data_IF_196426489066
#
_entry.id   IF_196426489066
#
_cell.length_a   1.000
_cell.length_b   1.000
_cell.length_c   1.000
_cell.angle_alpha   90.00
_cell.angle_beta   90.00
_cell.angle_gamma   90.00
#
_symmetry.space_group_name_H-M   'P 1'
#
loop_
_entity.id
_entity.type
_entity.pdbx_description
1 polymer ?
#
# COMPACT_ATOMS: atom_id res chain seq x y z
N UNK A 1 36.84 83.98 23.08
CA UNK A 1 35.92 84.06 22.43
C UNK A 1 34.88 82.30 22.31
N UNK A 2 34.63 82.51 23.68
CA UNK A 2 33.38 81.02 23.86
C UNK A 2 31.85 81.28 22.76
N UNK A 3 32.74 80.87 21.41
CA UNK A 3 31.63 80.35 20.89
C UNK A 3 30.59 79.08 21.33
N UNK A 4 29.72 80.18 22.37
CA UNK A 4 28.30 78.36 22.40
C UNK A 4 27.70 77.57 21.23
N UNK A 5 27.95 76.23 21.11
CA UNK A 5 27.54 75.70 19.91
C UNK A 5 26.11 75.75 19.44
N UNK A 6 25.06 76.16 18.59
CA UNK A 6 24.00 75.63 18.21
C UNK A 6 23.10 75.24 19.39
N UNK A 7 22.56 75.79 19.30
CA UNK A 7 21.37 74.45 20.38
C UNK A 7 20.69 73.33 19.61
N UNK A 8 20.89 73.70 18.44
CA UNK A 8 20.25 72.80 17.55
C UNK A 8 21.04 71.69 17.15
N UNK A 9 22.64 71.65 17.46
CA UNK A 9 22.88 70.56 16.92
C UNK A 9 22.87 69.54 18.21
N UNK A 10 22.61 70.04 19.27
CA UNK A 10 22.26 69.10 20.38
C UNK A 10 21.25 68.36 20.36
N UNK A 11 20.12 69.16 20.02
CA UNK A 11 19.25 68.87 19.53
C UNK A 11 19.34 67.32 18.46
N UNK A 12 19.73 67.84 17.51
CA UNK A 12 19.79 66.26 16.20
C UNK A 12 20.35 65.54 16.83
N UNK A 13 21.77 65.38 17.71
CA UNK A 13 22.17 64.49 18.24
C UNK A 13 21.64 63.64 19.14
N UNK A 14 20.89 64.15 20.10
CA UNK A 14 19.81 63.79 20.96
C UNK A 14 19.02 62.71 20.16
N UNK A 15 18.71 63.14 18.92
CA UNK A 15 17.47 62.23 18.40
C UNK A 15 18.18 61.20 17.80
N UNK A 16 19.10 60.90 17.06
CA UNK A 16 20.00 60.19 16.73
C UNK A 16 20.28 59.00 17.27
N UNK A 17 20.79 59.72 18.58
CA UNK A 17 20.66 58.54 19.58
C UNK A 17 19.59 57.97 20.15
N UNK A 18 18.53 58.72 20.51
CA UNK A 18 17.16 58.16 20.84
C UNK A 18 16.73 56.84 19.59
N UNK A 19 16.87 57.20 18.15
CA UNK A 19 16.20 56.15 16.71
C UNK A 19 17.46 55.24 16.99
N UNK A 20 18.73 55.09 17.48
CA UNK A 20 20.00 53.74 17.27
C UNK A 20 19.55 53.14 18.80
N UNK A 21 19.04 53.84 19.87
CA UNK A 21 18.60 52.83 20.62
C UNK A 21 16.84 52.19 20.45
N UNK A 22 16.22 52.86 19.50
CA UNK A 22 14.88 52.05 18.97
C UNK A 22 15.52 50.91 18.02
N UNK A 23 16.46 51.21 17.27
CA UNK A 23 16.71 50.46 16.43
C UNK A 23 17.19 49.43 17.06
N UNK A 24 17.96 49.33 18.00
CA UNK A 24 18.87 48.34 18.78
C UNK A 24 17.91 47.34 19.34
N UNK A 25 16.86 48.04 19.81
CA UNK A 25 15.44 47.20 20.10
C UNK A 25 14.54 46.56 19.54
N UNK A 26 14.59 46.94 18.30
CA UNK A 26 13.83 46.17 17.26
C UNK A 26 14.71 45.12 16.51
N UNK A 27 16.15 45.13 16.70
CA UNK A 27 17.18 44.28 16.24
C UNK A 27 17.23 43.51 17.01
N UNK A 28 16.79 43.50 18.46
CA UNK A 28 16.38 42.66 19.66
C UNK A 28 15.63 41.71 19.66
N UNK A 29 14.58 42.24 19.39
CA UNK A 29 13.39 41.86 18.78
C UNK A 29 13.07 40.56 17.51
N UNK A 30 13.80 40.86 16.76
CA UNK A 30 13.88 40.21 15.34
C UNK A 30 14.53 39.16 15.65
N UNK A 31 15.71 39.42 16.01
CA UNK A 31 16.52 38.67 17.09
C UNK A 31 15.97 37.60 17.69
N UNK A 32 14.86 37.90 18.25
CA UNK A 32 14.29 37.02 19.42
C UNK A 32 13.20 35.80 18.56
N UNK A 33 12.61 36.38 17.44
CA UNK A 33 11.51 35.82 16.47
C UNK A 33 12.09 35.26 15.90
N UNK A 34 13.69 35.37 15.18
CA UNK A 34 14.20 34.32 14.39
C UNK A 34 14.59 33.47 15.08
N UNK A 35 15.04 33.12 16.60
CA UNK A 35 15.23 31.92 17.65
C UNK A 35 14.43 31.69 17.64
N UNK A 36 12.83 31.46 18.06
CA UNK A 36 11.95 30.87 17.97
C UNK A 36 11.27 30.32 16.66
N UNK A 37 11.52 31.40 15.57
CA UNK A 37 11.27 30.80 13.98
C UNK A 37 12.50 29.30 13.92
N UNK A 38 13.70 29.58 14.34
CA UNK A 38 14.99 28.35 14.78
C UNK A 38 14.00 27.13 15.08
N UNK A 39 13.73 27.66 16.39
CA UNK A 39 13.07 26.73 17.10
C UNK A 39 11.80 25.73 16.67
N UNK A 40 10.89 26.54 16.34
CA UNK A 40 9.59 26.15 15.22
C UNK A 40 10.24 24.88 14.14
N UNK A 41 11.05 25.78 13.49
CA UNK A 41 11.59 24.76 12.28
C UNK A 41 12.38 23.47 13.20
N UNK A 42 13.04 23.40 14.05
CA UNK A 42 14.04 22.47 14.49
C UNK A 42 12.87 21.46 15.02
N UNK A 43 11.85 21.40 15.69
CA UNK A 43 10.54 21.02 16.25
C UNK A 43 9.76 19.95 14.76
N UNK A 44 9.68 21.19 13.65
CA UNK A 44 8.73 20.42 12.42
C UNK A 44 10.20 19.21 11.82
N UNK A 45 11.56 19.61 11.83
CA UNK A 45 12.34 18.50 11.27
C UNK A 45 11.72 17.35 11.95
N UNK A 46 11.79 17.18 13.36
CA UNK A 46 11.68 15.99 14.26
C UNK A 46 10.04 15.24 14.36
N UNK A 47 9.53 16.02 13.66
CA UNK A 47 7.94 15.68 13.55
C UNK A 47 8.06 14.54 11.80
N UNK A 48 8.80 15.51 10.96
CA UNK A 48 8.99 15.10 9.63
C UNK A 48 9.37 13.74 10.05
N UNK A 49 10.60 13.45 10.54
CA UNK A 49 11.36 12.16 10.74
C UNK A 49 10.92 11.00 11.46
N UNK A 50 9.98 11.71 12.55
CA UNK A 50 8.94 10.49 12.98
C UNK A 50 7.92 10.13 12.28
N UNK A 51 7.20 10.74 11.08
CA UNK A 51 6.39 10.31 10.31
C UNK A 51 6.89 9.65 9.01
N UNK A 52 7.90 9.80 8.48
CA UNK A 52 8.67 9.14 7.73
C UNK A 52 9.27 7.84 8.41
N UNK A 53 9.60 7.27 9.79
CA UNK A 53 9.66 6.51 10.05
C UNK A 53 8.57 5.52 10.16
N UNK A 54 6.87 6.54 10.63
CA UNK A 54 5.68 5.29 10.82
C UNK A 54 5.59 5.10 8.75
N UNK A 55 5.63 5.95 8.15
CA UNK A 55 5.38 5.80 6.57
C UNK A 55 6.22 4.26 6.35
N UNK A 56 7.38 4.61 6.61
CA UNK A 56 8.23 3.46 6.46
C UNK A 56 7.90 1.92 6.99
N UNK A 57 7.29 1.90 7.73
CA UNK A 57 6.87 0.63 8.94
C UNK A 57 5.37 0.25 7.95
N UNK A 58 4.52 1.42 7.88
CA UNK A 58 3.65 1.02 7.61
C UNK A 58 3.64 0.43 5.95
N UNK A 59 4.69 1.11 4.86
CA UNK A 59 4.76 0.61 3.83
C UNK A 59 5.17 -0.99 4.09
N UNK A 60 6.63 -1.49 5.27
CA UNK A 60 6.95 -2.63 5.24
C UNK A 60 5.75 -3.65 5.41
N UNK A 61 4.62 -3.33 6.73
CA UNK A 61 3.61 -4.20 6.77
C UNK A 61 2.55 -4.20 6.26
N UNK A 62 2.29 -3.48 5.22
CA UNK A 62 1.64 -4.07 3.88
C UNK A 62 1.91 -4.83 3.21
N UNK A 63 3.77 -4.22 2.55
CA UNK A 63 4.41 -5.18 1.94
C UNK A 63 4.31 -7.26 2.58
N UNK A 64 4.55 -7.09 3.77
CA UNK A 64 4.16 -8.47 4.39
C UNK A 64 2.51 -9.24 4.60
N UNK A 65 1.60 -8.08 4.72
CA UNK A 65 0.64 -8.55 4.78
C UNK A 65 0.01 -9.01 2.75
N UNK A 66 0.82 -8.45 2.16
CA UNK A 66 0.64 -8.89 0.47
C UNK A 66 1.44 -10.08 0.52
N UNK A 67 2.29 -10.17 1.13
CA UNK A 67 3.11 -11.64 0.78
C UNK A 67 2.39 -12.64 1.37
N UNK A 68 1.74 -12.49 2.51
CA UNK A 68 1.25 -13.70 2.95
C UNK A 68 -0.07 -13.84 2.40
N UNK A 69 -0.94 -13.02 2.32
CA UNK A 69 -1.85 -13.13 1.06
C UNK A 69 -2.03 -13.70 -0.06
N UNK A 70 -0.72 -13.86 -0.96
CA UNK A 70 -0.28 -14.77 -1.62
C UNK A 70 -0.03 -16.21 -1.32
N UNK A 71 0.89 -15.78 -0.29
CA UNK A 71 0.64 -17.00 0.17
C UNK A 71 -0.58 -18.10 0.69
N UNK A 72 -1.18 -17.40 1.34
CA UNK A 72 -2.71 -18.16 1.13
C UNK A 72 -3.31 -18.48 -0.09
N UNK A 73 -3.15 -17.34 -0.61
CA UNK A 73 -3.80 -17.74 -2.00
C UNK A 73 -3.66 -18.98 -2.58
N UNK A 74 -2.17 -19.33 -2.75
CA UNK A 74 -1.53 -19.98 -3.62
C UNK A 74 -1.52 -21.77 -2.52
N UNK A 75 -1.41 -21.29 -1.38
CA UNK A 75 -1.70 -22.69 -0.10
C UNK A 75 -3.28 -22.82 -0.47
N UNK A 76 -4.22 -21.99 -1.07
CA UNK A 76 -5.39 -23.27 -1.31
C UNK A 76 -6.18 -23.33 -2.53
N UNK A 77 -5.17 -23.25 -3.29
CA UNK A 77 -5.15 -23.89 -4.96
C UNK A 77 -5.24 -25.40 -5.39
N UNK A 78 -5.96 -26.06 -4.99
CA UNK A 78 -5.63 -27.85 -5.04
C UNK A 78 -5.34 -28.25 -6.57
N UNK A 79 -4.05 -28.88 -6.32
CA UNK A 79 -4.09 -29.44 -7.67
C UNK A 79 -4.87 -30.38 -8.64
N UNK A 80 -4.94 -29.78 -9.82
CA UNK A 80 -6.58 -30.11 -11.02
C UNK A 80 -5.55 -31.39 -11.67
N UNK A 81 -4.71 -31.87 -11.61
CA UNK A 81 -4.33 -33.46 -11.88
C UNK A 81 -4.45 -34.46 -11.53
N UNK A 82 -4.10 -34.57 -9.66
CA UNK A 82 -3.24 -35.39 -9.13
C UNK A 82 -4.27 -34.85 -7.39
N UNK A 83 -4.51 -36.32 -6.30
CA UNK A 83 -5.07 -35.86 -4.98
C UNK A 83 -3.96 -35.50 -4.05
N UNK A 84 -3.82 -34.55 -3.54
CA UNK A 84 -2.62 -34.37 -2.63
C UNK A 84 -2.16 -35.21 -1.73
N UNK A 85 -3.13 -35.60 -1.27
CA UNK A 85 -3.57 -37.40 -0.34
C UNK A 85 -3.08 -38.13 -0.73
N UNK A 86 -3.02 -38.70 -2.00
CA UNK A 86 -3.12 -40.08 -2.31
C UNK A 86 -2.16 -40.56 -4.19
N UNK A 87 -1.73 -39.08 -4.87
CA UNK A 87 -1.48 -39.25 -5.73
C UNK A 87 -2.58 -39.56 -6.79
N UNK A 88 -3.63 -39.89 -6.88
CA UNK A 88 -4.60 -40.91 -7.87
C UNK A 88 -5.13 -39.56 -8.86
N UNK A 89 -5.62 -39.95 -9.90
CA UNK A 89 -6.10 -38.74 -10.68
C UNK A 89 -7.39 -38.44 -10.11
N UNK A 90 -7.54 -36.94 -10.56
CA UNK A 90 -8.68 -36.29 -10.07
C UNK A 90 -9.65 -35.92 -11.55
N UNK A 91 -11.11 -36.02 -10.92
CA UNK A 91 -12.14 -35.51 -11.70
C UNK A 91 -12.31 -33.89 -11.70
N UNK A 92 -12.47 -32.85 -12.62
CA UNK A 92 -12.98 -31.77 -12.75
C UNK A 92 -14.46 -31.37 -13.02
N UNK A 93 -15.61 -30.98 -12.42
CA UNK A 93 -16.69 -30.91 -12.38
C UNK A 93 -16.63 -29.33 -12.22
N UNK A 94 -17.43 -28.61 -13.64
CA UNK A 94 -17.31 -27.34 -13.15
C UNK A 94 -18.96 -27.03 -12.67
N UNK A 95 -18.48 -25.60 -11.78
CA UNK A 95 -19.49 -24.74 -11.18
C UNK A 95 -19.20 -23.43 -10.99
N UNK A 96 -20.39 -22.49 -10.56
CA UNK A 96 -20.65 -21.35 -11.00
C UNK A 96 -19.30 -20.81 -10.67
N UNK A 97 -18.79 -20.72 -9.48
CA UNK A 97 -17.52 -20.09 -9.31
C UNK A 97 -15.97 -20.73 -9.50
N UNK A 98 -16.03 -21.54 -9.89
CA UNK A 98 -14.77 -22.39 -9.98
C UNK A 98 -15.02 -23.80 -10.34
N UNK A 99 -14.40 -24.69 -9.79
CA UNK A 99 -14.41 -26.22 -10.09
C UNK A 99 -14.30 -26.86 -9.11
N UNK A 100 -14.88 -27.81 -9.22
CA UNK A 100 -15.26 -29.09 -7.60
C UNK A 100 -13.94 -30.29 -8.24
N UNK A 101 -13.18 -30.50 -7.56
CA UNK A 101 -12.27 -31.52 -7.83
C UNK A 101 -12.40 -32.96 -6.71
N UNK A 102 -12.80 -33.92 -7.58
CA UNK A 102 -13.19 -35.56 -6.81
C UNK A 102 -11.99 -36.31 -7.20
N UNK A 103 -11.81 -36.80 -5.76
CA UNK A 103 -10.58 -37.72 -5.85
C UNK A 103 -11.44 -39.42 -6.05
N UNK A 104 -11.79 -40.25 -7.37
CA UNK A 104 -12.37 -41.84 -6.56
C UNK A 104 -11.23 -42.63 -5.57
N UNK A 105 -10.33 -42.43 -5.77
CA UNK A 105 -9.42 -43.53 -4.84
C UNK A 105 -9.68 -43.65 -3.18
N UNK A 106 -9.78 -42.51 -2.85
CA UNK A 106 -9.89 -41.56 -1.43
C UNK A 106 -10.69 -41.30 -0.95
N UNK A 107 -12.06 -40.94 -2.28
CA UNK A 107 -13.28 -40.44 -1.52
C UNK A 107 -13.07 -38.63 -1.51
N UNK A 108 -11.93 -38.04 -1.56
CA UNK A 108 -11.75 -36.63 -1.02
C UNK A 108 -12.20 -35.62 -2.08
N UNK A 109 -12.76 -34.59 -1.51
CA UNK A 109 -12.84 -33.07 -2.08
C UNK A 109 -12.66 -32.46 -2.44
N UNK A 110 -11.95 -31.42 -3.22
CA UNK A 110 -11.67 -29.67 -2.85
C UNK A 110 -12.70 -28.73 -3.91
N UNK A 111 -12.19 -27.64 -3.27
CA UNK A 111 -13.04 -26.72 -4.56
C UNK A 111 -12.19 -25.61 -4.77
N UNK A 112 -11.46 -25.68 -6.17
CA UNK A 112 -10.36 -24.55 -6.53
C UNK A 112 -11.56 -23.45 -7.31
N UNK A 113 -11.34 -22.49 -6.87
CA UNK A 113 -11.75 -21.39 -7.46
C UNK A 113 -11.22 -20.90 -9.09
N UNK A 114 -11.60 -19.90 -9.62
CA UNK A 114 -11.78 -19.65 -10.93
C UNK A 114 -9.97 -19.23 -11.30
N UNK A 115 -9.25 -18.63 -10.30
CA UNK A 115 -8.09 -18.37 -9.88
C UNK A 115 -7.17 -19.61 -9.94
N UNK A 116 -7.63 -20.28 -9.19
CA UNK A 116 -6.47 -21.43 -9.57
C UNK A 116 -6.40 -22.33 -10.69
N UNK A 117 -7.15 -21.67 -12.08
CA UNK A 117 -7.18 -22.54 -13.40
C UNK A 117 -6.18 -21.88 -13.88
N UNK A 118 -5.10 -22.92 -14.49
CA UNK A 118 -4.19 -22.14 -15.64
C UNK A 118 -5.31 -21.45 -16.23
N UNK A 119 -4.10 -20.41 -16.41
CA UNK A 119 -4.75 -19.28 -17.51
C UNK A 119 -5.30 -19.84 -18.75
N UNK A 120 -6.91 -19.53 -19.07
CA UNK A 120 -7.56 -19.95 -20.04
C UNK A 120 -7.05 -18.84 -21.38
N UNK A 121 -6.80 -17.62 -21.31
CA UNK A 121 -5.79 -17.08 -22.22
C UNK A 121 -4.72 -17.59 -22.98
N UNK A 122 -4.35 -19.23 -22.68
CA UNK A 122 -3.65 -19.60 -23.89
C UNK A 122 -4.05 -20.75 -24.61
N UNK A 123 -5.72 -20.94 -24.07
CA UNK A 123 -6.36 -21.95 -24.84
C UNK A 123 -7.12 -21.19 -26.47
N UNK A 124 -7.42 -19.93 -26.14
CA UNK A 124 -8.19 -19.84 -27.26
C UNK A 124 -7.48 -19.30 -28.63
N UNK A 125 -6.41 -19.73 -28.45
CA UNK A 125 -5.45 -19.86 -30.04
C UNK A 125 -5.45 -21.18 -30.23
N UNK A 126 -6.46 -22.37 -29.44
CA UNK A 126 -6.18 -23.75 -30.43
C UNK A 126 -7.75 -23.82 -31.51
N UNK A 127 -7.88 -24.07 -32.36
CA UNK A 127 -8.68 -24.77 -33.49
C UNK A 127 -9.28 -25.37 -32.51
N UNK A 128 -10.63 -25.43 -32.64
CA UNK A 128 -11.94 -26.77 -32.35
C UNK A 128 -11.71 -27.49 -33.14
N UNK A 129 -11.33 -28.36 -32.44
CA UNK A 129 -11.10 -30.08 -32.67
C UNK A 129 -12.37 -30.51 -32.34
N UNK A 130 -13.52 -30.42 -32.90
CA UNK A 130 -14.75 -30.50 -32.22
C UNK A 130 -15.59 -31.62 -31.28
N UNK A 131 -15.62 -31.88 -30.14
CA UNK A 131 -15.96 -33.33 -29.46
C UNK A 131 -17.35 -33.72 -30.16
N UNK A 132 -17.70 -34.87 -30.73
CA UNK A 132 -18.62 -35.58 -31.05
C UNK A 132 -20.01 -35.62 -30.22
N UNK A 133 -20.98 -34.72 -30.14
CA UNK A 133 -22.43 -35.12 -29.64
C UNK A 133 -22.80 -36.11 -29.76
N UNK A 134 -22.54 -37.14 -28.83
CA UNK A 134 -23.30 -37.98 -28.58
C UNK A 134 -23.88 -38.33 -27.32
N UNK A 135 -24.96 -38.07 -27.14
CA UNK A 135 -25.97 -37.65 -25.93
C UNK A 135 -26.62 -39.12 -26.24
N UNK A 136 -26.20 -39.77 -25.48
CA UNK A 136 -26.74 -41.37 -25.50
C UNK A 136 -28.12 -41.22 -24.90
N UNK A 137 -29.20 -41.58 -25.15
CA UNK A 137 -30.33 -41.64 -24.58
C UNK A 137 -30.65 -42.18 -23.42
N UNK A 138 -31.68 -41.78 -22.15
CA UNK A 138 -31.54 -42.44 -21.11
C UNK A 138 -32.48 -43.56 -21.01
N UNK A 139 -31.62 -44.78 -21.07
CA UNK A 139 -32.34 -46.21 -20.93
C UNK A 139 -32.85 -45.74 -19.64
N UNK A 140 -34.62 -46.25 -19.63
CA UNK A 140 -35.22 -46.56 -18.45
C UNK A 140 -35.02 -47.17 -17.17
N UNK A 141 -34.82 -46.41 -16.22
CA UNK A 141 -34.70 -47.32 -14.96
C UNK A 141 -36.13 -46.70 -13.98
N UNK A 142 -36.70 -47.70 -14.79
CA UNK A 142 -38.50 -47.70 -13.79
C UNK A 142 -38.41 -49.16 -14.13
N UNK A 143 -38.52 -50.40 -13.08
CA UNK A 143 -39.59 -51.64 -13.64
C UNK A 143 -40.09 -51.67 -11.77
N UNK A 144 -40.81 -52.21 -11.83
CA UNK A 144 -41.81 -52.60 -10.54
C UNK A 144 -41.47 -53.08 -9.43
#
# INVERSE_FOLDING_TARGET
MDSKPPADAEGDTQTVLTEIRALRDEMREVHGDVMAALGAIRQLFTELTRVERTETAIETGLDQMSHRLDEAMDSQCPSLEHCENCGSKVELHPAENGVLVLCHACGRSAFADRRCLPDRRARFNQPEEGIPNTVGEPEGWTSE
#
